data_IF_418252526457
#
_entry.id   IF_418252526457
#
_cell.length_a   1.000
_cell.length_b   1.000
_cell.length_c   1.000
_cell.angle_alpha   90.00
_cell.angle_beta   90.00
_cell.angle_gamma   90.00
#
_symmetry.space_group_name_H-M   'P 1'
#
loop_
_entity.id
_entity.type
_entity.pdbx_description
1 polymer ?
#
# COMPACT_ATOMS: atom_id res chain seq x y z
N UNK A 1 -19.44 -1.38 -17.01
CA UNK A 1 -17.79 -1.27 -16.78
C UNK A 1 -17.84 -0.79 -15.11
N UNK A 2 -17.30 -1.80 -14.94
CA UNK A 2 -16.86 -1.27 -12.91
C UNK A 2 -15.96 0.20 -12.94
N UNK A 3 -16.80 1.31 -12.17
CA UNK A 3 -16.42 1.95 -11.84
C UNK A 3 -14.75 2.17 -10.73
N UNK A 4 -13.66 2.46 -11.40
CA UNK A 4 -12.86 1.95 -10.38
C UNK A 4 -12.57 3.73 -9.41
N UNK A 5 -12.64 3.49 -8.14
CA UNK A 5 -12.70 4.41 -6.86
C UNK A 5 -11.33 4.90 -6.50
N UNK A 6 -10.28 3.46 -6.40
CA UNK A 6 -9.53 4.32 -6.04
C UNK A 6 -8.25 3.21 -6.54
N UNK A 7 -6.98 3.85 -6.91
CA UNK A 7 -5.93 3.02 -7.86
C UNK A 7 -4.47 3.83 -7.64
N UNK A 8 -4.02 2.81 -7.02
CA UNK A 8 -2.17 3.14 -6.73
C UNK A 8 -1.55 2.06 -7.65
N UNK A 9 -0.61 3.08 -8.63
CA UNK A 9 0.49 2.30 -9.89
C UNK A 9 1.50 2.38 -9.01
N UNK A 10 2.68 1.64 -8.97
CA UNK A 10 3.94 1.36 -8.47
C UNK A 10 4.27 1.95 -7.29
N UNK A 11 3.29 2.34 -6.54
CA UNK A 11 3.40 2.89 -5.01
C UNK A 11 4.79 2.08 -3.68
N UNK A 12 5.81 3.61 -3.35
CA UNK A 12 7.08 3.32 -3.14
C UNK A 12 6.56 4.17 -1.79
N UNK A 13 7.33 3.74 -0.86
CA UNK A 13 7.52 4.52 0.21
C UNK A 13 9.11 4.13 1.03
N UNK A 14 9.58 5.28 1.32
CA UNK A 14 11.21 5.32 1.99
C UNK A 14 11.10 5.72 3.08
N UNK A 15 11.92 5.52 3.90
CA UNK A 15 12.10 6.17 5.23
C UNK A 15 13.51 6.03 5.51
N UNK A 16 14.31 6.98 6.26
CA UNK A 16 15.45 6.64 7.42
C UNK A 16 15.25 6.12 8.02
N UNK A 17 16.07 4.78 8.32
CA UNK A 17 15.72 4.53 9.73
C UNK A 17 17.63 4.49 10.40
N UNK A 18 17.70 3.65 11.72
CA UNK A 18 19.14 3.46 12.19
C UNK A 18 19.87 2.72 11.21
N UNK A 19 19.57 1.36 10.41
CA UNK A 19 20.55 0.76 9.76
C UNK A 19 20.59 1.32 8.16
N UNK A 20 19.89 2.25 8.00
CA UNK A 20 19.69 2.70 6.38
C UNK A 20 18.17 3.04 6.18
N UNK A 21 18.42 3.24 5.03
CA UNK A 21 17.01 3.36 4.24
C UNK A 21 15.82 2.41 4.04
N UNK A 22 14.72 2.28 4.82
CA UNK A 22 13.96 1.19 5.50
C UNK A 22 12.75 1.89 4.03
N UNK A 23 12.88 0.78 3.34
CA UNK A 23 11.77 0.47 2.31
C UNK A 23 10.31 -0.21 2.79
N UNK A 24 9.14 0.46 2.97
CA UNK A 24 7.98 0.22 3.65
C UNK A 24 7.30 -0.51 2.54
N UNK A 25 7.00 0.15 1.53
CA UNK A 25 6.29 0.30 0.67
C UNK A 25 7.09 -0.13 -0.74
N UNK A 26 6.95 -1.14 -1.58
CA UNK A 26 7.55 -1.58 -2.68
C UNK A 26 6.82 -1.54 -4.18
N UNK A 27 7.47 -1.01 -4.59
CA UNK A 27 5.88 -0.63 -6.00
C UNK A 27 4.93 -1.29 -6.16
N UNK A 28 4.01 -1.59 -5.19
CA UNK A 28 2.79 -1.99 -4.92
C UNK A 28 1.66 -1.26 -6.00
N UNK A 29 1.17 -1.44 -6.76
CA UNK A 29 -0.03 -0.95 -7.75
C UNK A 29 -1.17 -2.84 -7.06
N UNK A 30 -2.10 -1.77 -6.69
CA UNK A 30 -3.70 -1.93 -6.47
C UNK A 30 -4.51 -1.07 -7.69
N UNK A 31 -5.91 -1.63 -7.90
CA UNK A 31 -7.17 -1.30 -8.08
C UNK A 31 -7.95 -1.44 -7.09
N UNK A 32 -9.13 -0.48 -6.58
CA UNK A 32 -10.34 -0.73 -5.85
C UNK A 32 -11.42 -0.54 -6.96
N UNK A 33 -12.64 -1.40 -7.51
CA UNK A 33 -14.19 -0.97 -7.49
C UNK A 33 -15.21 -0.65 -6.69
N UNK A 34 -16.11 0.43 -7.37
CA UNK A 34 -17.11 0.92 -6.75
C UNK A 34 -18.19 -0.80 -5.81
N UNK A 35 -17.83 -0.68 -5.14
CA UNK A 35 -19.25 -1.94 -4.35
C UNK A 35 -17.56 -3.00 -3.90
N UNK A 36 -16.45 -3.00 -4.37
CA UNK A 36 -15.27 -4.20 -3.80
C UNK A 36 -15.42 -3.99 -2.00
N UNK A 37 -15.02 -4.91 -1.48
CA UNK A 37 -14.33 -4.66 0.09
C UNK A 37 -13.02 -5.42 -0.41
N UNK A 38 -11.96 -4.73 0.37
CA UNK A 38 -10.69 -4.67 0.70
C UNK A 38 -10.38 -4.86 1.89
N UNK A 39 -9.89 -6.19 2.26
CA UNK A 39 -8.76 -6.51 3.71
C UNK A 39 -7.63 -6.55 3.83
N UNK A 40 -6.81 -5.55 4.34
CA UNK A 40 -5.48 -5.75 4.12
C UNK A 40 -4.80 -6.05 5.32
N UNK A 41 -4.29 -7.09 5.49
CA UNK A 41 -3.74 -8.44 6.36
C UNK A 41 -2.05 -8.65 5.83
N UNK A 42 -1.22 -8.98 7.09
CA UNK A 42 -0.04 -9.24 7.22
C UNK A 42 0.70 -8.83 8.54
N UNK A 43 1.67 -9.45 8.95
CA UNK A 43 2.66 -9.31 10.04
C UNK A 43 3.11 -7.88 10.45
N UNK A 44 2.97 -7.46 12.26
CA UNK A 44 3.50 -6.27 12.41
C UNK A 44 4.20 -5.54 11.63
N UNK A 45 4.27 -4.60 11.67
CA UNK A 45 5.37 -3.82 10.71
C UNK A 45 5.21 -3.94 9.48
N UNK A 46 4.82 -4.72 8.48
CA UNK A 46 4.68 -4.89 7.27
C UNK A 46 3.92 -3.84 6.34
N UNK A 47 4.31 -2.46 6.80
CA UNK A 47 3.63 -1.89 6.01
C UNK A 47 2.12 -1.04 5.58
N UNK A 48 1.46 -2.22 6.49
CA UNK A 48 -0.39 -1.81 6.43
C UNK A 48 -0.94 -0.28 6.47
N UNK A 49 -0.44 -0.22 7.77
CA UNK A 49 -1.17 1.27 8.64
C UNK A 49 -0.30 2.99 7.74
N UNK A 50 1.14 2.61 7.14
CA UNK A 50 0.94 3.16 5.94
C UNK A 50 0.63 3.10 4.36
N UNK A 51 0.49 2.07 4.13
CA UNK A 51 -0.52 2.13 2.91
C UNK A 51 -1.70 2.89 3.52
N UNK A 52 -2.12 2.54 4.49
CA UNK A 52 -3.74 3.46 4.64
C UNK A 52 -3.53 5.18 4.66
N UNK A 53 -2.57 5.34 5.20
CA UNK A 53 -2.69 6.93 5.21
C UNK A 53 -2.22 7.97 4.18
#
# INVERSE_FOLDING_TARGET
>A
MSESILSAQSLSKVVPSTEGDLTILHELSLELNKGDTLAIVGASGSGKSTLLK
#
